data_IF_876364756038
#
_entry.id   IF_876364756038
#
_cell.length_a   1.000
_cell.length_b   1.000
_cell.length_c   1.000
_cell.angle_alpha   90.00
_cell.angle_beta   90.00
_cell.angle_gamma   90.00
#
_symmetry.space_group_name_H-M   'P 1'
#
loop_
_entity.id
_entity.type
_entity.pdbx_description
1 polymer ?
#
# COMPACT_ATOMS: atom_id res chain seq x y z
N UNK A 1 -12.52 -7.03 17.14
CA UNK A 1 -11.14 -7.92 16.92
C UNK A 1 -10.89 -7.14 17.98
N UNK A 2 -10.28 -8.12 18.92
CA UNK A 2 -9.55 -7.88 19.72
C UNK A 2 -7.46 -7.08 19.33
N UNK A 3 -6.97 -6.47 20.02
CA UNK A 3 -5.37 -6.61 19.71
C UNK A 3 -4.33 -7.35 19.49
N UNK A 4 -4.56 -8.67 19.87
CA UNK A 4 -3.95 -9.88 19.56
C UNK A 4 -4.29 -10.54 18.68
N UNK A 5 -5.70 -9.83 17.66
CA UNK A 5 -6.32 -10.29 16.64
C UNK A 5 -5.63 -9.76 15.50
N UNK A 6 -5.80 -8.06 15.68
CA UNK A 6 -4.95 -7.02 14.57
C UNK A 6 -3.33 -7.58 14.65
N UNK A 7 -2.56 -8.13 16.11
CA UNK A 7 -1.55 -8.28 15.33
C UNK A 7 -1.00 -9.48 15.33
N UNK A 8 -2.10 -10.62 15.44
CA UNK A 8 -1.66 -11.89 14.51
C UNK A 8 -1.96 -11.67 12.88
N UNK A 9 -2.68 -10.59 12.73
CA UNK A 9 -3.06 -10.29 11.27
C UNK A 9 -1.82 -9.83 10.28
N UNK A 10 -1.10 -8.52 11.15
CA UNK A 10 -0.05 -7.75 11.05
C UNK A 10 1.17 -8.85 10.95
N UNK A 11 1.73 -9.26 11.72
CA UNK A 11 2.16 -10.61 11.49
C UNK A 11 2.37 -11.50 10.38
N UNK A 12 1.41 -12.20 10.24
CA UNK A 12 0.78 -13.21 8.95
C UNK A 12 1.14 -12.22 7.26
N UNK A 13 0.30 -10.88 7.66
CA UNK A 13 0.15 -10.36 6.18
C UNK A 13 1.52 -9.13 5.83
N UNK A 14 2.39 -8.72 6.78
CA UNK A 14 3.14 -7.61 6.62
C UNK A 14 4.08 -7.82 5.74
N UNK A 15 4.48 -9.13 5.78
CA UNK A 15 6.14 -9.89 4.80
C UNK A 15 5.52 -9.72 3.64
N UNK A 16 4.58 -10.79 3.45
CA UNK A 16 3.96 -11.50 2.35
C UNK A 16 3.40 -9.57 1.22
N UNK A 17 3.00 -8.68 1.77
CA UNK A 17 2.12 -7.77 1.35
C UNK A 17 3.54 -6.91 0.91
N UNK A 18 4.51 -6.74 1.37
CA UNK A 18 5.73 -5.71 1.19
C UNK A 18 6.81 -6.96 0.23
N UNK A 19 6.71 -7.96 0.08
CA UNK A 19 7.10 -8.66 -0.71
C UNK A 19 6.39 -8.40 -2.29
N UNK A 20 5.29 -8.48 -2.02
CA UNK A 20 4.40 -8.62 -3.16
C UNK A 20 4.23 -7.17 -3.77
N UNK A 21 4.75 -6.01 -3.36
CA UNK A 21 5.08 -4.90 -3.88
C UNK A 21 6.33 -4.43 -4.28
N UNK A 22 7.19 -5.31 -3.32
CA UNK A 22 8.79 -4.68 -3.88
C UNK A 22 9.01 -5.66 -5.15
N UNK A 23 8.41 -6.96 -5.24
CA UNK A 23 8.46 -7.02 -6.75
C UNK A 23 7.80 -6.53 -8.16
N UNK A 24 6.72 -5.47 -7.82
CA UNK A 24 5.99 -4.73 -8.54
C UNK A 24 7.21 -3.33 -8.14
N UNK A 25 7.36 -2.70 -7.40
CA UNK A 25 7.91 -1.71 -7.35
C UNK A 25 9.09 -1.48 -7.81
N UNK A 26 10.22 -2.45 -7.44
CA UNK A 26 11.80 -2.91 -6.93
C UNK A 26 12.19 -1.78 -5.99
N UNK A 27 11.45 -1.61 -5.61
CA UNK A 27 11.98 -0.41 -4.34
C UNK A 27 11.05 -0.89 -2.64
N UNK A 28 12.53 -1.55 -2.12
CA UNK A 28 11.96 -2.30 -1.07
C UNK A 28 11.83 -1.19 0.30
N UNK A 29 12.22 0.27 0.11
CA UNK A 29 11.56 1.47 1.22
C UNK A 29 10.04 1.82 0.15
N UNK A 30 9.71 2.29 -0.55
CA UNK A 30 8.99 2.46 -0.79
C UNK A 30 7.54 1.39 -0.34
N UNK A 31 8.10 -0.06 -1.18
CA UNK A 31 7.34 -1.38 -0.56
C UNK A 31 6.99 -1.57 0.87
N UNK A 32 8.15 -1.17 2.31
CA UNK A 32 7.91 -0.97 3.54
C UNK A 32 6.46 0.24 3.67
N UNK A 33 6.96 1.17 3.14
CA UNK A 33 6.12 2.63 3.01
C UNK A 33 4.36 2.32 3.03
N UNK A 34 4.46 1.54 1.97
CA UNK A 34 2.70 1.70 1.11
C UNK A 34 2.22 0.16 1.85
N UNK A 35 3.32 -0.88 2.26
CA UNK A 35 2.54 -1.74 3.19
C UNK A 35 2.32 -1.40 4.63
N UNK A 36 3.00 -0.67 5.08
CA UNK A 36 2.17 0.07 6.43
C UNK A 36 1.23 1.07 6.49
N UNK A 37 1.40 2.08 5.81
CA UNK A 37 0.36 3.14 5.58
C UNK A 37 -1.48 1.85 4.77
N UNK A 38 -1.25 0.55 4.11
CA UNK A 38 -2.52 -0.24 4.06
C UNK A 38 -3.09 -0.44 5.00
N UNK A 39 -2.15 -0.86 6.11
CA UNK A 39 -2.22 -1.62 7.69
C UNK A 39 -2.50 -0.56 8.56
N UNK A 40 -2.08 0.95 8.23
CA UNK A 40 -2.51 2.30 8.95
C UNK A 40 -4.05 2.15 8.45
N UNK A 41 -4.23 2.08 7.48
CA UNK A 41 -5.62 2.34 6.72
C UNK A 41 -6.79 1.37 7.25
N UNK A 42 -6.20 0.23 7.32
CA UNK A 42 -6.98 -1.34 7.85
C UNK A 42 -7.04 -0.48 9.31
N UNK A 43 -6.53 -0.45 10.18
CA UNK A 43 -6.47 -0.26 11.67
C UNK A 43 -7.85 0.86 11.79
N UNK A 44 -7.71 2.27 10.94
CA UNK A 44 -8.52 3.02 11.03
C UNK A 44 -10.18 2.44 10.63
N UNK A 45 -10.48 1.70 9.49
CA UNK A 45 -11.16 1.05 8.55
C UNK A 45 -12.14 0.37 9.67
N UNK A 46 -11.51 -0.38 10.17
CA UNK A 46 -11.53 -2.03 11.03
C UNK A 46 -12.55 -2.21 12.17
N UNK A 47 -12.65 -0.63 12.60
CA UNK A 47 -13.70 -0.33 14.01
C UNK A 47 -15.07 0.12 13.71
N UNK A 48 -15.79 0.30 12.41
CA UNK A 48 -16.14 1.18 11.46
C UNK A 48 -17.26 -0.68 11.31
N UNK A 49 -16.61 -1.38 11.25
CA UNK A 49 -17.13 -3.05 11.06
C UNK A 49 -17.82 -3.23 9.44
N UNK A 50 -17.24 -2.24 8.48
CA UNK A 50 -17.69 -2.31 7.06
C UNK A 50 -16.83 -3.48 6.53
N UNK A 51 -15.45 -4.38 7.25
CA UNK A 51 -14.57 -4.89 6.47
C UNK A 51 -15.18 -6.70 6.23
N UNK A 52 -15.66 -6.51 5.10
CA UNK A 52 -15.97 -7.89 5.09
C UNK A 52 -14.80 -9.04 5.18
N UNK A 53 -13.97 -8.74 4.33
CA UNK A 53 -12.74 -9.45 4.03
C UNK A 53 -11.55 -8.56 4.39
N UNK A 54 -10.93 -8.90 5.37
CA UNK A 54 -9.26 -8.32 5.84
C UNK A 54 -8.77 -8.01 4.98
N UNK A 55 -7.99 -9.61 4.32
CA UNK A 55 -7.40 -9.70 3.42
C UNK A 55 -7.75 -8.91 1.96
N UNK A 56 -8.75 -9.31 1.60
CA UNK A 56 -9.19 -8.56 0.37
C UNK A 56 -8.83 -7.34 0.52
N UNK A 57 -9.06 -6.75 1.39
CA UNK A 57 -9.29 -4.67 1.77
C UNK A 57 -8.05 -4.49 1.57
N UNK A 58 -7.19 -5.31 2.26
CA UNK A 58 -5.51 -5.29 2.79
C UNK A 58 -4.67 -4.58 1.31
N UNK A 59 -5.10 -6.46 0.44
CA UNK A 59 -4.49 -6.27 -0.24
C UNK A 59 -4.74 -4.93 -2.21
N UNK A 60 -6.29 -4.69 -1.60
CA UNK A 60 -6.94 -4.14 -2.46
C UNK A 60 -6.19 -2.90 -2.03
N UNK A 61 -6.05 -1.99 -0.56
CA UNK A 61 -5.91 -0.90 -0.48
C UNK A 61 -4.33 -0.97 -0.97
N UNK A 62 -3.25 -1.75 -0.66
CA UNK A 62 -1.92 -2.04 -1.77
C UNK A 62 -1.70 -1.60 -2.91
N UNK A 63 -2.45 -1.97 -3.47
CA UNK A 63 -2.57 -2.29 -4.68
C UNK A 63 -2.87 -0.83 -5.75
N UNK A 64 -4.10 0.01 -4.47
CA UNK A 64 -4.80 0.93 -4.87
C UNK A 64 -3.52 2.04 -4.80
N UNK A 65 -2.51 2.22 -3.59
CA UNK A 65 -1.57 3.42 -3.53
C UNK A 65 -0.42 3.00 -4.21
N UNK A 66 -0.12 1.47 -4.57
CA UNK A 66 0.76 1.33 -5.42
C UNK A 66 0.75 2.49 -6.61
N UNK A 67 -0.37 1.90 -7.36
CA UNK A 67 -0.86 2.12 -8.80
C UNK A 67 -0.75 3.75 -8.64
N UNK A 68 -1.20 4.86 -7.46
CA UNK A 68 -1.41 5.93 -7.55
C UNK A 68 -0.02 6.45 -7.23
N UNK A 69 0.82 6.03 -6.84
CA UNK A 69 2.51 6.58 -6.86
C UNK A 69 2.97 6.25 -8.46
N UNK A 70 2.73 5.34 -9.31
CA UNK A 70 2.96 4.45 -10.28
C UNK A 70 2.74 6.05 -11.68
N UNK A 71 1.17 6.00 -11.26
CA UNK A 71 0.30 7.36 -11.86
C UNK A 71 1.26 9.01 -11.47
N UNK A 72 1.52 8.99 -10.55
CA UNK A 72 2.52 10.03 -9.90
C UNK A 72 4.04 10.69 -10.59
N UNK A 73 4.48 9.20 -10.34
CA UNK A 73 6.31 9.24 -10.71
C UNK A 73 5.82 9.49 -12.46
N UNK A 74 4.66 8.78 -13.36
CA UNK A 74 4.75 8.95 -14.70
C UNK A 74 4.33 10.75 -14.96
N UNK A 75 3.47 11.30 -14.31
CA UNK A 75 3.03 12.54 -14.46
C UNK A 75 4.47 13.97 -14.33
N UNK A 76 5.37 13.27 -13.33
CA UNK A 76 6.43 13.98 -13.39
C UNK A 76 7.09 13.94 -14.27
N UNK A 77 7.38 12.59 -14.42
CA UNK A 77 8.54 12.52 -16.09
C UNK A 77 7.51 13.15 -17.05
N UNK A 78 6.70 13.35 -17.25
CA UNK A 78 5.95 14.22 -18.43
C UNK A 78 6.44 15.41 -18.68
N UNK A 79 5.81 16.02 -17.44
CA UNK A 79 6.19 17.67 -16.73
C UNK A 79 7.46 18.32 -16.93
N UNK A 80 8.29 17.18 -16.55
CA UNK A 80 10.13 17.50 -16.27
C UNK A 80 10.56 17.98 -17.86
N UNK A 81 10.05 16.92 -18.92
CA UNK A 81 10.48 16.82 -20.17
C UNK A 81 10.20 17.95 -20.76
N UNK A 82 8.62 18.46 -20.48
CA UNK A 82 8.20 19.80 -21.22
C UNK A 82 8.89 21.08 -20.86
N UNK A 83 9.36 21.45 -19.29
CA UNK A 83 10.50 22.07 -18.66
C UNK A 83 11.68 22.35 -19.55
N UNK A 84 12.63 20.97 -19.89
CA UNK A 84 13.35 20.84 -19.99
C UNK A 84 13.56 21.57 -21.84
N UNK A 85 12.60 21.58 -22.64
CA UNK A 85 12.33 22.19 -23.98
C UNK A 85 12.31 23.52 -24.10
N UNK A 86 11.98 24.21 -22.99
CA UNK A 86 11.51 25.96 -22.98
C UNK A 86 12.72 26.71 -22.76
#
# INVERSE_FOLDING_TARGET
MSNSELQALFLRHMRPLQAYLNAKLRDPQLAADLAQESFTRLTEQYPQGNILDIEAYLYKTAKNLMLDHLRQQQRRQTEAVEDDIL
#
